data_IF_042521026717
#
_entry.id   IF_042521026717
#
_cell.length_a   1.000
_cell.length_b   1.000
_cell.length_c   1.000
_cell.angle_alpha   90.00
_cell.angle_beta   90.00
_cell.angle_gamma   90.00
#
_symmetry.space_group_name_H-M   'P 1'
#
loop_
_entity.id
_entity.type
_entity.pdbx_description
1 polymer ?
#
# COMPACT_ATOMS: atom_id res chain seq x y z
N UNK A 1 6.50 34.26 15.92
CA UNK A 1 7.06 33.52 16.25
C UNK A 1 8.62 34.48 16.90
N UNK A 2 8.60 34.51 18.65
CA UNK A 2 9.35 34.62 19.06
C UNK A 2 11.00 34.63 18.93
N UNK A 3 11.71 35.45 18.09
CA UNK A 3 13.33 35.63 18.21
C UNK A 3 13.87 35.01 19.27
N UNK A 4 13.86 34.45 20.42
CA UNK A 4 14.29 34.17 21.45
C UNK A 4 14.10 32.96 22.63
N UNK A 5 14.22 31.97 23.05
CA UNK A 5 13.77 30.92 23.46
C UNK A 5 13.36 31.19 24.77
N UNK A 6 12.86 30.09 25.60
CA UNK A 6 12.39 29.91 26.87
C UNK A 6 13.23 30.69 28.21
N UNK A 7 14.27 30.12 28.01
CA UNK A 7 15.78 30.94 28.99
C UNK A 7 16.34 31.80 28.80
N UNK A 8 15.92 32.05 27.61
CA UNK A 8 16.56 33.87 27.41
C UNK A 8 15.26 35.07 27.50
N UNK A 9 14.34 34.20 27.88
CA UNK A 9 12.93 35.40 28.01
C UNK A 9 12.98 35.25 29.61
N UNK A 10 13.16 34.50 30.43
CA UNK A 10 13.39 33.95 31.85
C UNK A 10 15.10 35.10 32.25
N UNK A 11 15.79 34.77 31.56
CA UNK A 11 16.90 35.53 31.63
C UNK A 11 16.51 37.12 31.76
N UNK A 12 15.99 37.70 30.71
CA UNK A 12 15.37 39.45 30.11
C UNK A 12 14.73 39.39 31.39
N UNK A 13 13.58 38.74 31.60
CA UNK A 13 12.72 39.03 33.17
C UNK A 13 13.38 39.32 34.23
N UNK A 14 13.94 38.18 34.62
CA UNK A 14 14.70 38.15 35.83
C UNK A 14 15.99 39.53 35.47
N UNK A 15 16.81 39.75 34.63
CA UNK A 15 17.67 40.79 35.00
C UNK A 15 17.29 42.07 34.76
N UNK A 16 15.89 42.61 34.32
CA UNK A 16 14.96 43.67 33.96
C UNK A 16 14.31 44.12 35.85
N UNK A 17 13.90 43.37 36.63
CA UNK A 17 13.69 43.64 37.40
C UNK A 17 14.98 43.84 39.00
N UNK A 18 15.77 43.01 38.99
CA UNK A 18 17.00 42.88 39.56
C UNK A 18 17.67 44.17 39.23
N UNK A 19 17.55 45.35 38.35
CA UNK A 19 18.29 46.52 38.25
C UNK A 19 17.72 47.38 37.80
N UNK A 20 16.39 47.75 38.55
CA UNK A 20 15.42 48.54 38.66
C UNK A 20 14.84 48.82 37.42
N UNK A 21 14.21 47.85 36.93
CA UNK A 21 13.55 47.91 35.80
C UNK A 21 14.60 48.79 34.65
N UNK A 22 15.83 48.96 34.48
CA UNK A 22 16.64 49.82 33.24
C UNK A 22 16.65 48.63 32.22
N UNK A 23 15.99 48.97 30.98
CA UNK A 23 15.78 48.28 29.49
C UNK A 23 17.26 48.08 29.34
N UNK A 24 18.13 49.32 29.27
CA UNK A 24 19.72 49.04 28.57
C UNK A 24 20.23 48.21 29.55
N UNK A 25 20.16 48.64 30.88
CA UNK A 25 20.84 47.49 31.39
C UNK A 25 20.78 46.12 31.12
N UNK A 26 19.25 45.90 31.33
CA UNK A 26 19.01 44.22 30.50
C UNK A 26 19.72 43.95 29.20
N UNK A 27 19.56 44.60 28.24
CA UNK A 27 20.36 44.74 27.11
C UNK A 27 21.84 44.32 27.24
N UNK A 28 22.46 45.10 27.93
CA UNK A 28 23.88 45.25 28.15
C UNK A 28 24.27 43.99 28.69
N UNK A 29 24.08 43.41 29.56
CA UNK A 29 23.96 42.15 30.25
C UNK A 29 23.34 41.01 29.64
N UNK A 30 22.39 41.61 28.88
CA UNK A 30 22.11 39.76 28.03
C UNK A 30 23.40 39.91 26.62
N UNK A 31 23.60 40.64 26.09
CA UNK A 31 24.62 40.26 25.58
C UNK A 31 26.05 40.04 25.84
N UNK A 32 26.36 40.22 27.22
CA UNK A 32 27.13 39.47 28.02
C UNK A 32 27.22 38.27 28.23
N UNK A 33 26.08 37.67 28.87
CA UNK A 33 25.76 36.54 29.20
C UNK A 33 26.00 35.39 28.40
N UNK A 34 25.28 36.06 26.80
CA UNK A 34 24.79 34.94 25.62
C UNK A 34 26.34 35.39 24.63
N UNK A 35 27.22 36.29 25.00
CA UNK A 35 28.19 36.43 24.07
C UNK A 35 28.01 36.79 22.76
N UNK A 36 27.45 37.94 22.98
CA UNK A 36 26.57 38.11 20.96
C UNK A 36 27.49 38.54 20.53
N UNK A 37 27.81 38.52 19.28
CA UNK A 37 28.77 39.53 18.52
C UNK A 37 28.02 40.75 18.19
N UNK A 38 26.34 40.62 18.04
CA UNK A 38 25.95 41.88 17.83
C UNK A 38 24.87 42.41 18.79
N UNK A 39 24.34 44.11 18.89
CA UNK A 39 22.97 44.28 19.51
C UNK A 39 22.41 43.26 20.32
N UNK A 40 22.36 42.96 21.45
CA UNK A 40 21.33 42.53 21.66
C UNK A 40 19.66 42.49 21.90
N UNK A 41 18.96 41.97 22.40
CA UNK A 41 17.47 42.68 22.10
C UNK A 41 17.06 44.31 22.57
N UNK A 42 16.30 44.41 21.54
CA UNK A 42 15.97 46.11 20.92
C UNK A 42 15.49 46.44 22.96
N UNK A 43 15.45 47.63 23.42
CA UNK A 43 15.06 48.16 24.19
C UNK A 43 13.15 47.61 24.14
N UNK A 44 12.54 47.77 22.72
CA UNK A 44 11.22 47.90 22.61
C UNK A 44 11.00 46.39 22.94
N UNK A 45 11.42 45.36 22.47
CA UNK A 45 11.53 44.05 22.55
C UNK A 45 11.39 43.78 24.35
N UNK A 46 11.97 44.27 24.54
CA UNK A 46 12.56 44.22 26.40
C UNK A 46 10.94 44.54 27.18
N UNK A 47 10.49 45.78 26.74
CA UNK A 47 9.75 46.13 27.53
C UNK A 47 8.09 45.65 27.05
N UNK A 48 8.17 45.03 25.53
CA UNK A 48 7.07 44.42 25.24
C UNK A 48 7.14 43.13 25.56
N UNK A 49 8.26 42.50 26.33
CA UNK A 49 8.67 41.21 26.89
C UNK A 49 8.13 41.30 28.57
N UNK A 50 7.68 42.42 28.54
CA UNK A 50 7.86 42.45 30.50
C UNK A 50 6.20 42.82 30.37
N UNK A 51 5.98 43.77 29.61
CA UNK A 51 4.22 44.14 29.61
C UNK A 51 3.73 43.30 29.69
N UNK A 52 4.26 42.09 28.84
CA UNK A 52 3.12 41.10 28.50
C UNK A 52 3.17 40.00 29.98
N UNK A 53 4.80 40.05 30.50
CA UNK A 53 4.75 39.20 31.35
C UNK A 53 4.10 39.48 32.90
N UNK A 54 3.72 40.97 32.77
CA UNK A 54 3.14 41.48 34.30
C UNK A 54 2.01 41.26 33.49
N UNK A 55 1.12 41.20 32.04
CA UNK A 55 -0.44 40.90 32.03
C UNK A 55 -0.50 39.46 32.15
N UNK A 56 0.43 38.30 32.19
CA UNK A 56 -0.35 37.33 31.87
C UNK A 56 0.68 35.93 32.89
N UNK A 57 1.49 36.43 33.56
CA UNK A 57 2.24 35.71 34.31
C UNK A 57 3.26 34.85 33.73
N UNK A 58 3.58 34.63 32.54
CA UNK A 58 3.98 33.72 31.55
C UNK A 58 5.01 34.09 30.47
N UNK A 59 6.30 33.70 29.95
CA UNK A 59 7.33 34.64 29.45
C UNK A 59 6.88 33.19 28.15
N UNK A 60 6.04 32.11 28.23
CA UNK A 60 5.46 31.45 27.10
C UNK A 60 4.96 32.02 25.91
N UNK A 61 5.19 31.68 24.46
CA UNK A 61 4.58 32.38 23.51
C UNK A 61 3.02 32.02 23.41
N UNK A 62 2.35 33.79 23.13
CA UNK A 62 1.04 33.81 23.37
C UNK A 62 0.44 32.89 22.00
N UNK A 63 -0.13 31.71 22.57
CA UNK A 63 -0.99 30.57 21.80
C UNK A 63 -2.40 31.31 21.75
N UNK A 64 -2.78 32.51 22.15
CA UNK A 64 -3.96 32.98 22.55
C UNK A 64 -4.28 33.97 20.60
N UNK A 65 -4.87 33.44 19.87
CA UNK A 65 -5.33 34.30 18.91
C UNK A 65 -4.29 32.96 17.89
N UNK A 66 -3.26 32.26 17.61
CA UNK A 66 -2.39 31.28 16.76
C UNK A 66 -2.90 30.08 16.67
N UNK A 67 -4.50 29.84 16.55
CA UNK A 67 -5.54 29.17 16.65
C UNK A 67 -5.20 28.12 14.90
N UNK A 68 -4.11 28.54 14.20
CA UNK A 68 -3.48 28.28 12.88
C UNK A 68 -4.95 28.33 11.73
N UNK A 69 -4.51 28.10 10.86
CA UNK A 69 -5.43 28.43 10.00
C UNK A 69 -6.79 27.57 10.11
N UNK A 70 -7.68 29.06 10.08
CA UNK A 70 -8.86 28.48 10.12
C UNK A 70 -10.08 26.99 9.62
N UNK A 71 -10.45 25.89 10.19
CA UNK A 71 -11.30 24.45 9.28
C UNK A 71 -12.18 25.45 8.33
N UNK A 72 -11.83 25.57 7.71
CA UNK A 72 -13.14 26.59 6.53
C UNK A 72 -13.48 24.94 6.20
N UNK A 73 -13.31 23.55 5.92
CA UNK A 73 -13.46 22.81 5.08
C UNK A 73 -14.37 21.53 6.45
N UNK A 74 -13.36 21.53 7.22
CA UNK A 74 -14.02 20.30 8.32
C UNK A 74 -14.30 21.18 8.98
N UNK A 75 -16.05 21.97 9.17
CA UNK A 75 -17.38 22.06 10.10
C UNK A 75 -17.35 20.94 10.45
N UNK A 76 -18.53 20.58 11.74
CA UNK A 76 -19.01 19.74 12.49
C UNK A 76 -20.27 19.14 11.35
N UNK A 77 -21.14 20.13 10.69
CA UNK A 77 -21.71 19.66 10.04
C UNK A 77 -21.45 18.83 8.77
N UNK A 78 -20.18 18.81 7.86
CA UNK A 78 -19.66 17.64 6.88
C UNK A 78 -18.83 16.85 7.69
N UNK A 79 -18.24 16.75 8.72
CA UNK A 79 -17.98 15.67 9.12
C UNK A 79 -19.48 14.61 9.75
N UNK A 80 -20.13 15.35 10.06
CA UNK A 80 -21.96 14.41 10.19
C UNK A 80 -22.15 14.17 8.97
N UNK A 81 -22.47 14.60 8.00
CA UNK A 81 -22.70 14.47 6.76
C UNK A 81 -21.86 13.30 6.14
N UNK A 82 -20.48 13.90 6.19
CA UNK A 82 -19.34 11.99 6.08
C UNK A 82 -19.77 11.11 6.83
N UNK A 83 -19.62 10.96 8.00
CA UNK A 83 -20.63 9.62 9.44
C UNK A 83 -21.45 9.44 8.55
N UNK A 84 -22.97 10.21 7.86
CA UNK A 84 -23.95 9.36 7.67
C UNK A 84 -23.71 8.46 6.55
N UNK A 85 -22.62 9.16 5.76
CA UNK A 85 -22.96 8.85 3.92
C UNK A 85 -21.68 7.52 4.08
N UNK A 86 -21.08 7.28 5.24
CA UNK A 86 -19.96 5.82 5.55
C UNK A 86 -21.36 5.06 6.09
N UNK A 87 -21.89 5.28 7.38
CA UNK A 87 -22.98 4.59 7.53
C UNK A 87 -24.08 3.80 6.77
N UNK A 88 -24.57 4.91 6.29
CA UNK A 88 -25.68 4.17 5.09
C UNK A 88 -24.57 3.42 4.08
N UNK A 89 -23.55 3.12 3.82
CA UNK A 89 -22.87 2.38 2.38
C UNK A 89 -21.78 2.84 3.05
N UNK A 90 -21.34 1.60 4.10
CA UNK A 90 -19.74 1.34 4.23
C UNK A 90 -18.62 1.38 2.87
N UNK A 91 -19.08 1.16 2.27
CA UNK A 91 -18.39 0.65 1.17
C UNK A 91 -18.32 1.83 0.06
N UNK A 92 -18.80 3.07 0.22
CA UNK A 92 -18.65 4.08 -0.51
C UNK A 92 -17.35 4.48 -0.45
N UNK A 93 -16.48 4.86 -1.54
CA UNK A 93 -15.39 5.26 -2.14
C UNK A 93 -15.02 6.62 -1.49
N UNK A 94 -13.93 7.11 -1.22
CA UNK A 94 -13.44 8.40 -0.76
C UNK A 94 -14.38 9.84 -1.76
N UNK A 95 -13.79 9.27 -3.07
CA UNK A 95 -14.19 10.30 -3.75
C UNK A 95 -15.78 10.39 -3.96
N UNK A 96 -16.24 9.06 -3.92
CA UNK A 96 -18.07 9.13 -4.01
C UNK A 96 -19.01 9.98 -3.11
N UNK A 97 -18.08 10.06 -1.45
CA UNK A 97 -18.38 10.37 -0.24
C UNK A 97 -18.08 12.29 -0.80
N UNK A 98 -16.70 12.31 -1.65
CA UNK A 98 -16.49 13.75 -1.77
C UNK A 98 -17.42 14.40 -2.59
N UNK A 99 -18.11 14.45 -3.32
CA UNK A 99 -18.64 14.14 -4.11
C UNK A 99 -20.29 14.55 -3.62
N UNK A 100 -20.94 13.38 -2.57
CA UNK A 100 -22.15 13.74 -2.19
C UNK A 100 -22.24 14.57 -1.37
N UNK A 101 -20.66 14.69 -0.20
CA UNK A 101 -20.56 15.54 0.70
C UNK A 101 -20.02 17.69 0.58
N UNK A 102 -19.61 17.32 -1.09
CA UNK A 102 -19.27 18.64 -1.98
C UNK A 102 -18.37 18.52 -1.49
N UNK A 103 -17.20 18.08 -1.14
CA UNK A 103 -15.51 18.97 -0.25
C UNK A 103 -14.33 18.03 -1.39
N UNK A 104 -13.48 18.61 -1.24
CA UNK A 104 -12.25 17.99 -1.86
C UNK A 104 -11.92 16.33 -1.18
N UNK A 105 -11.19 15.31 -2.12
CA UNK A 105 -11.47 14.41 -1.86
C UNK A 105 -10.32 14.25 -0.30
N UNK A 106 -9.34 15.06 -0.81
CA UNK A 106 -8.35 14.83 0.56
C UNK A 106 -8.87 15.41 2.35
N UNK A 107 -10.09 16.18 2.23
CA UNK A 107 -10.94 16.50 3.17
C UNK A 107 -11.76 15.89 3.81
N UNK A 108 -12.18 14.38 2.74
CA UNK A 108 -12.87 13.71 3.28
C UNK A 108 -11.84 12.78 4.15
N UNK A 109 -10.64 12.36 3.40
CA UNK A 109 -9.85 11.34 4.00
C UNK A 109 -9.25 11.37 5.33
N UNK A 110 -9.26 13.29 5.30
CA UNK A 110 -8.88 13.32 6.47
C UNK A 110 -10.19 13.73 7.01
N UNK A 111 -11.12 13.61 7.43
CA UNK A 111 -12.38 13.58 8.17
C UNK A 111 -12.45 11.83 8.70
N UNK A 112 -12.56 10.96 7.77
CA UNK A 112 -12.32 9.43 7.85
C UNK A 112 -11.50 9.27 8.73
N UNK A 113 -10.23 9.14 8.82
CA UNK A 113 -8.87 8.65 9.47
C UNK A 113 -8.66 9.44 10.49
N UNK A 114 -9.20 10.93 10.95
CA UNK A 114 -8.49 11.18 11.97
C UNK A 114 -10.16 11.88 13.07
N UNK A 115 -11.05 12.26 12.42
CA UNK A 115 -11.97 12.94 12.91
C UNK A 115 -13.26 11.74 13.26
N UNK A 116 -12.91 11.04 12.26
CA UNK A 116 -14.40 9.50 12.22
C UNK A 116 -13.54 8.25 12.67
N UNK A 117 -12.37 7.91 12.66
CA UNK A 117 -11.37 6.56 13.46
C UNK A 117 -12.04 5.65 12.41
N UNK A 118 -12.30 5.87 11.08
CA UNK A 118 -12.54 4.53 10.41
C UNK A 118 -11.27 4.09 10.00
N UNK A 119 -11.00 2.35 10.06
CA UNK A 119 -10.27 1.83 9.49
C UNK A 119 -10.48 1.41 7.97
N UNK A 120 -9.98 1.25 6.84
CA UNK A 120 -10.11 0.71 5.93
C UNK A 120 -9.99 -1.26 6.15
N UNK A 121 -10.91 -1.70 5.91
CA UNK A 121 -10.77 -3.30 6.21
C UNK A 121 -10.73 -3.86 4.14
N UNK A 122 -9.27 -5.06 4.52
CA UNK A 122 -9.98 -5.50 2.92
C UNK A 122 -9.95 -7.00 3.66
N UNK A 123 -10.84 -7.38 2.55
CA UNK A 123 -10.88 -9.00 2.71
C UNK A 123 -9.47 -9.88 2.79
N UNK A 124 -9.28 -10.50 3.26
CA UNK A 124 -7.59 -11.20 3.16
C UNK A 124 -8.00 -12.76 3.54
N UNK A 125 -8.19 -13.44 2.52
CA UNK A 125 -8.50 -14.95 2.09
C UNK A 125 -6.82 -15.40 1.82
N UNK A 126 -6.38 -16.38 3.20
CA UNK A 126 -4.96 -16.91 2.66
C UNK A 126 -5.15 -18.24 2.70
N UNK A 127 -4.92 -19.04 1.99
CA UNK A 127 -4.42 -20.35 2.12
C UNK A 127 -3.83 -20.61 3.55
N UNK A 128 -3.99 -21.58 4.38
CA UNK A 128 -2.99 -22.19 5.20
C UNK A 128 -2.23 -22.42 4.58
N UNK A 129 -1.13 -21.93 4.50
CA UNK A 129 0.26 -22.76 4.43
C UNK A 129 0.23 -23.88 5.92
N UNK A 130 0.48 -25.43 5.04
CA UNK A 130 1.66 -26.47 6.10
C UNK A 130 3.08 -26.08 6.57
N UNK A 131 3.71 -26.58 7.40
CA UNK A 131 5.04 -26.17 7.71
C UNK A 131 5.17 -27.81 6.76
N UNK A 132 5.40 -28.32 6.26
CA UNK A 132 5.96 -29.44 5.13
C UNK A 132 5.66 -28.57 3.81
N UNK A 133 4.71 -27.63 3.55
CA UNK A 133 4.66 -27.09 2.13
C UNK A 133 5.30 -25.72 2.35
N UNK A 134 5.74 -24.74 3.67
CA UNK A 134 7.05 -23.60 3.55
C UNK A 134 8.47 -24.32 3.10
N UNK A 135 8.47 -25.58 3.99
CA UNK A 135 9.98 -26.62 3.69
C UNK A 135 9.91 -26.95 2.10
N UNK A 136 9.37 -27.46 1.48
CA UNK A 136 9.43 -27.92 0.09
C UNK A 136 9.43 -26.82 -0.81
N UNK A 137 8.95 -25.65 -0.49
CA UNK A 137 9.05 -24.20 -1.32
C UNK A 137 10.20 -23.61 -0.73
N UNK A 138 11.14 -23.94 0.16
CA UNK A 138 12.39 -23.35 -0.13
C UNK A 138 13.14 -24.28 -0.39
N UNK A 139 13.22 -25.43 -0.32
CA UNK A 139 13.74 -26.68 -0.86
C UNK A 139 13.90 -26.48 -2.46
N UNK A 140 12.68 -26.05 -3.09
CA UNK A 140 12.25 -25.88 -4.37
C UNK A 140 13.27 -24.41 -4.83
N UNK A 141 13.21 -23.48 -4.11
CA UNK A 141 13.91 -21.97 -4.26
C UNK A 141 15.25 -22.53 -4.71
N UNK A 142 15.63 -23.11 -3.28
CA UNK A 142 17.49 -23.06 -3.46
C UNK A 142 18.08 -24.03 -4.25
N UNK A 143 17.10 -24.90 -4.30
CA UNK A 143 17.30 -25.63 -5.95
C UNK A 143 17.69 -25.04 -7.41
N UNK A 144 16.56 -24.21 -6.96
CA UNK A 144 16.53 -23.32 -8.39
C UNK A 144 17.51 -22.26 -8.61
N UNK A 145 17.94 -21.92 -7.21
CA UNK A 145 18.83 -20.60 -7.42
C UNK A 145 19.93 -21.20 -7.29
N UNK A 146 20.65 -22.43 -6.67
CA UNK A 146 22.15 -23.29 -7.47
C UNK A 146 21.96 -23.70 -8.68
N UNK A 147 20.68 -23.61 -9.34
CA UNK A 147 21.04 -24.38 -10.74
C UNK A 147 21.51 -23.03 -11.45
N UNK A 148 20.50 -22.02 -11.27
CA UNK A 148 20.76 -20.45 -11.68
C UNK A 148 22.03 -20.02 -12.16
N UNK A 149 23.16 -19.85 -10.49
CA UNK A 149 24.39 -19.91 -9.78
C UNK A 149 25.23 -20.96 -10.72
N UNK A 150 24.98 -22.15 -11.35
CA UNK A 150 26.01 -23.04 -12.02
C UNK A 150 26.07 -22.76 -13.39
N UNK A 151 24.84 -21.88 -13.70
CA UNK A 151 24.54 -21.47 -15.27
C UNK A 151 23.68 -22.95 -16.08
N UNK A 152 23.19 -23.42 -14.91
CA UNK A 152 22.71 -25.14 -15.58
C UNK A 152 20.92 -24.63 -15.64
N UNK A 153 19.88 -23.60 -15.46
CA UNK A 153 19.15 -23.28 -15.70
C UNK A 153 19.10 -21.48 -16.44
N UNK A 154 18.77 -21.24 -17.21
CA UNK A 154 18.39 -19.97 -18.04
C UNK A 154 16.73 -19.28 -17.53
N UNK A 155 16.41 -18.53 -16.93
CA UNK A 155 15.11 -17.62 -16.99
C UNK A 155 14.37 -17.54 -18.07
N UNK A 156 15.58 -17.24 -18.77
CA UNK A 156 14.65 -16.18 -20.37
C UNK A 156 14.34 -17.64 -21.07
N UNK A 157 14.84 -19.02 -20.81
CA UNK A 157 14.22 -20.62 -21.62
C UNK A 157 12.96 -20.51 -20.68
N UNK A 158 12.58 -20.04 -20.20
CA UNK A 158 11.49 -20.78 -19.61
C UNK A 158 10.08 -20.21 -19.91
N UNK A 159 9.31 -21.40 -20.32
CA UNK A 159 8.04 -21.28 -20.46
C UNK A 159 6.92 -21.24 -19.28
N UNK A 160 6.43 -20.70 -18.94
CA UNK A 160 5.33 -20.83 -17.73
C UNK A 160 4.18 -21.02 -18.56
N UNK A 161 3.12 -22.16 -17.94
CA UNK A 161 1.65 -22.24 -18.42
C UNK A 161 1.00 -21.60 -17.22
N UNK A 162 -0.24 -21.06 -16.98
CA UNK A 162 -1.30 -20.66 -16.21
C UNK A 162 -2.89 -20.50 -16.69
N UNK A 163 -3.69 -21.07 -15.86
CA UNK A 163 -5.15 -20.71 -16.25
C UNK A 163 -5.69 -19.36 -15.70
N UNK A 164 -6.29 -18.66 -16.19
CA UNK A 164 -7.26 -17.78 -15.55
C UNK A 164 -8.49 -17.95 -16.11
N UNK A 165 -9.85 -17.94 -15.07
CA UNK A 165 -10.99 -17.62 -14.90
C UNK A 165 -11.94 -16.20 -15.39
N UNK A 166 -11.88 -15.67 -16.55
CA UNK A 166 -12.69 -14.64 -16.69
C UNK A 166 -14.25 -15.08 -16.65
N UNK A 167 -15.45 -13.93 -15.28
CA UNK A 167 -16.25 -13.91 -15.65
C UNK A 167 -17.11 -12.57 -16.46
N UNK A 168 -17.88 -13.38 -17.04
CA UNK A 168 -19.21 -12.15 -17.84
C UNK A 168 -19.67 -11.23 -16.86
N UNK A 169 -20.07 -11.57 -15.67
CA UNK A 169 -21.06 -11.18 -14.62
C UNK A 169 -20.37 -10.28 -13.74
N UNK A 170 -19.05 -10.08 -13.78
CA UNK A 170 -18.66 -9.11 -12.54
C UNK A 170 -18.42 -9.91 -11.80
N UNK A 171 -17.51 -11.04 -11.53
CA UNK A 171 -17.13 -11.98 -10.30
C UNK A 171 -16.28 -10.65 -9.30
N UNK A 172 -16.17 -11.22 -8.26
CA UNK A 172 -15.70 -10.76 -6.87
C UNK A 172 -14.13 -10.03 -7.17
N UNK A 173 -14.32 -9.00 -7.57
CA UNK A 173 -12.76 -8.11 -7.29
C UNK A 173 -12.27 -7.69 -6.45
N UNK A 174 -11.69 -8.30 -5.58
CA UNK A 174 -10.69 -8.34 -4.43
C UNK A 174 -10.83 -6.58 -4.08
N UNK A 175 -10.32 -5.75 -5.03
CA UNK A 175 -9.63 -4.63 -5.12
C UNK A 175 -11.18 -3.61 -5.04
N UNK A 176 -11.53 -4.01 -4.69
CA UNK A 176 -13.54 -3.59 -5.22
C UNK A 176 -14.14 -3.76 -3.57
N UNK A 177 -13.77 -4.22 -3.23
CA UNK A 177 -14.30 -5.12 -1.81
C UNK A 177 -13.84 -3.94 -0.47
N UNK A 178 -13.64 -3.09 -0.31
CA UNK A 178 -13.05 -2.18 0.66
C UNK A 178 -14.47 -1.55 1.58
N UNK A 179 -14.26 -2.13 3.00
CA UNK A 179 -15.08 -1.41 3.24
C UNK A 179 -14.54 -0.81 4.97
N UNK A 180 -15.42 0.64 4.97
CA UNK A 180 -15.26 1.36 5.92
C UNK A 180 -15.69 0.97 6.90
N UNK A 181 -15.12 0.97 8.51
CA UNK A 181 -15.90 0.68 9.64
C UNK A 181 -14.94 0.99 11.09
N UNK A 182 -15.17 1.33 12.20
CA UNK A 182 -14.64 1.10 13.34
C UNK A 182 -14.36 -0.27 14.07
N UNK A 183 -14.77 -1.17 13.53
CA UNK A 183 -14.63 -2.89 13.72
C UNK A 183 -15.09 -3.16 12.47
N UNK A 184 -14.46 -4.76 12.46
CA UNK A 184 -14.33 -5.51 11.18
C UNK A 184 -15.87 -6.30 11.68
N UNK A 185 -16.40 -5.86 10.28
CA UNK A 185 -18.39 -6.04 9.44
C UNK A 185 -18.30 -7.59 9.57
N UNK A 186 -17.48 -8.31 9.51
CA UNK A 186 -18.02 -9.33 9.36
C UNK A 186 -18.94 -10.12 8.13
N UNK A 187 -18.84 -9.20 6.95
CA UNK A 187 -19.59 -9.11 6.22
C UNK A 187 -19.76 -10.18 5.63
N UNK A 188 -20.81 -11.49 4.91
CA UNK A 188 -20.49 -12.35 3.87
C UNK A 188 -21.70 -12.12 2.76
N UNK A 189 -21.31 -12.59 1.49
CA UNK A 189 -21.92 -12.00 0.60
C UNK A 189 -22.56 -13.78 -0.09
N UNK A 190 -24.05 -13.35 -0.27
CA UNK A 190 -24.56 -14.50 -1.06
C UNK A 190 -24.18 -14.58 -2.73
N UNK A 191 -23.65 -15.73 -3.37
CA UNK A 191 -23.84 -15.29 -4.95
C UNK A 191 -24.20 -16.53 -5.23
N UNK A 192 -24.71 -16.58 -6.57
CA UNK A 192 -25.16 -17.94 -7.37
C UNK A 192 -23.93 -18.72 -7.19
N UNK A 193 -23.60 -19.83 -7.24
CA UNK A 193 -23.23 -20.66 -6.75
C UNK A 193 -22.39 -21.27 -8.32
N UNK A 194 -23.02 -20.80 -9.40
CA UNK A 194 -22.82 -21.76 -10.07
C UNK A 194 -22.38 -20.04 -11.65
N UNK A 195 -21.57 -19.32 -11.60
CA UNK A 195 -21.42 -18.72 -12.76
C UNK A 195 -20.98 -19.14 -13.90
N UNK A 196 -20.84 -19.26 -14.91
CA UNK A 196 -20.23 -19.99 -15.84
C UNK A 196 -19.11 -19.15 -16.69
N UNK A 197 -17.77 -19.09 -15.74
CA UNK A 197 -16.59 -18.75 -16.22
C UNK A 197 -16.04 -19.25 -18.17
N UNK A 198 -15.19 -18.09 -18.54
CA UNK A 198 -14.37 -18.66 -19.47
C UNK A 198 -13.12 -18.56 -19.35
N UNK A 199 -12.36 -20.02 -19.39
CA UNK A 199 -11.20 -20.33 -18.42
C UNK A 199 -10.03 -20.31 -19.81
N UNK A 200 -9.32 -19.38 -19.80
CA UNK A 200 -8.68 -19.12 -20.55
C UNK A 200 -7.48 -19.64 -20.10
N UNK A 201 -6.41 -20.27 -20.88
CA UNK A 201 -5.53 -21.04 -20.84
C UNK A 201 -4.09 -19.99 -21.68
N UNK A 202 -2.81 -20.17 -21.13
CA UNK A 202 -1.84 -19.21 -21.67
C UNK A 202 -0.44 -19.62 -21.46
N UNK A 203 0.35 -19.44 -22.19
CA UNK A 203 1.96 -19.73 -21.69
C UNK A 203 3.04 -18.54 -22.22
N UNK A 204 3.88 -18.27 -21.19
CA UNK A 204 4.35 -16.99 -21.56
C UNK A 204 5.61 -16.99 -21.07
N UNK A 205 6.90 -16.48 -22.10
CA UNK A 205 7.94 -17.13 -21.58
C UNK A 205 8.87 -15.15 -21.75
N UNK A 206 10.22 -14.97 -21.41
CA UNK A 206 10.40 -13.57 -22.02
C UNK A 206 10.28 -13.47 -23.62
N UNK A 207 10.66 -14.77 -24.42
CA UNK A 207 9.92 -14.51 -26.07
C UNK A 207 8.78 -14.26 -26.51
N UNK A 208 7.79 -14.09 -25.38
CA UNK A 208 6.53 -13.42 -26.13
C UNK A 208 5.33 -14.91 -25.26
N UNK A 209 4.38 -14.50 -26.01
CA UNK A 209 2.95 -15.56 -25.54
C UNK A 209 2.27 -16.59 -26.44
N UNK A 210 2.34 -17.50 -26.00
CA UNK A 210 1.58 -18.60 -26.81
C UNK A 210 0.28 -19.09 -26.28
N UNK A 211 -0.45 -19.53 -27.12
CA UNK A 211 -1.40 -20.07 -26.75
C UNK A 211 -2.75 -19.41 -25.99
N UNK A 212 -3.40 -18.23 -26.07
CA UNK A 212 -4.49 -17.42 -25.98
C UNK A 212 -5.55 -18.38 -25.88
N UNK A 213 -5.89 -20.12 -25.57
CA UNK A 213 -6.85 -20.69 -25.61
C UNK A 213 -7.94 -21.21 -24.67
N UNK A 214 -8.88 -20.58 -25.28
CA UNK A 214 -10.31 -20.55 -24.60
C UNK A 214 -10.93 -21.65 -24.18
N UNK A 215 -11.21 -22.41 -23.57
CA UNK A 215 -11.76 -23.44 -22.90
C UNK A 215 -13.42 -22.70 -21.96
N UNK A 216 -14.42 -22.81 -22.62
CA UNK A 216 -16.16 -22.80 -22.36
C UNK A 216 -16.08 -24.01 -21.45
N UNK A 217 -15.43 -24.64 -21.04
CA UNK A 217 -16.12 -25.68 -20.45
C UNK A 217 -14.74 -25.93 -18.73
N UNK A 218 -14.90 -26.50 -17.99
CA UNK A 218 -13.62 -26.67 -16.89
C UNK A 218 -12.33 -27.44 -18.13
N UNK A 219 -11.30 -27.38 -17.85
CA UNK A 219 -10.41 -27.93 -18.34
C UNK A 219 -10.12 -29.47 -17.73
N UNK A 220 -9.91 -30.62 -18.28
CA UNK A 220 -9.99 -31.68 -18.37
C UNK A 220 -8.59 -32.16 -18.61
N UNK A 221 -7.75 -33.52 -18.53
CA UNK A 221 -6.65 -33.74 -18.90
C UNK A 221 -6.26 -33.90 -20.30
N UNK A 222 -7.65 -34.31 -20.60
CA UNK A 222 -7.51 -34.77 -22.36
C UNK A 222 -7.30 -33.39 -23.05
N UNK A 223 -8.37 -32.36 -22.43
CA UNK A 223 -8.11 -30.95 -23.40
C UNK A 223 -6.94 -30.07 -23.01
N UNK A 224 -6.26 -30.47 -21.95
CA UNK A 224 -4.97 -29.43 -21.49
C UNK A 224 -4.02 -30.27 -22.55
N UNK A 225 -3.62 -32.18 -22.92
CA UNK A 225 -2.70 -32.96 -23.59
C UNK A 225 -2.94 -32.06 -25.29
N UNK A 226 -4.26 -31.60 -25.31
CA UNK A 226 -4.66 -31.45 -26.83
C UNK A 226 -3.73 -30.32 -27.05
N UNK A 227 -4.29 -29.05 -26.08
CA UNK A 227 -3.69 -28.17 -26.16
C UNK A 227 -2.56 -27.81 -26.03
N UNK A 228 -1.78 -28.54 -25.20
CA UNK A 228 -0.68 -28.81 -25.35
C UNK A 228 0.35 -29.05 -26.75
N UNK A 229 -0.64 -30.25 -26.91
CA UNK A 229 0.28 -30.99 -28.53
C UNK A 229 0.19 -29.67 -29.79
N UNK A 230 -1.55 -29.19 -29.57
CA UNK A 230 -1.69 -28.84 -30.77
C UNK A 230 -1.51 -27.14 -30.76
N UNK A 231 -0.77 -26.64 -30.21
CA UNK A 231 -1.04 -25.03 -30.06
C UNK A 231 0.63 -24.58 -29.32
N UNK A 232 1.04 -25.23 -27.86
CA UNK A 232 1.94 -24.92 -27.06
C UNK A 232 3.29 -25.31 -28.10
N UNK A 233 3.50 -26.55 -27.98
CA UNK A 233 4.73 -27.86 -28.59
C UNK A 233 5.15 -26.99 -30.19
N UNK A 234 3.92 -27.17 -31.02
CA UNK A 234 4.32 -26.48 -32.50
C UNK A 234 4.69 -24.85 -32.60
N UNK A 235 4.40 -24.31 -31.80
CA UNK A 235 4.52 -22.76 -31.52
C UNK A 235 5.92 -22.32 -31.18
N UNK A 236 6.37 -23.00 -29.99
CA UNK A 236 7.38 -23.16 -29.04
C UNK A 236 8.82 -23.91 -30.55
N UNK A 237 8.19 -24.87 -31.04
CA UNK A 237 9.52 -26.01 -31.38
C UNK A 237 9.66 -25.09 -32.55
N UNK A 238 9.63 -24.66 -33.13
CA UNK A 238 9.94 -23.46 -34.23
C UNK A 238 10.95 -22.64 -33.84
N UNK A 239 11.54 -22.82 -32.50
CA UNK A 239 12.60 -21.64 -32.25
C UNK A 239 13.51 -22.34 -32.24
N UNK A 240 14.87 -21.78 -32.52
CA UNK A 240 15.94 -22.62 -32.72
C UNK A 240 16.66 -23.16 -31.03
N UNK A 241 16.40 -22.88 -30.21
CA UNK A 241 17.22 -23.17 -29.11
C UNK A 241 16.14 -23.87 -28.23
N UNK A 242 14.99 -24.52 -29.13
CA UNK A 242 14.04 -25.08 -28.52
C UNK A 242 14.34 -26.30 -27.42
N UNK A 243 15.40 -26.70 -27.49
CA UNK A 243 16.12 -28.41 -26.73
C UNK A 243 16.93 -27.63 -25.73
N UNK A 244 16.36 -26.39 -25.35
CA UNK A 244 17.44 -25.82 -24.37
C UNK A 244 15.88 -25.77 -23.46
N UNK A 245 15.03 -25.08 -23.83
CA UNK A 245 13.46 -24.54 -22.92
C UNK A 245 13.26 -25.61 -21.79
N UNK A 246 12.84 -25.14 -20.91
CA UNK A 246 12.30 -25.32 -19.55
C UNK A 246 10.70 -24.91 -19.94
N UNK A 247 9.55 -25.55 -19.25
CA UNK A 247 8.42 -25.97 -19.20
C UNK A 247 7.66 -25.64 -17.73
N UNK A 248 7.08 -24.65 -17.21
CA UNK A 248 6.52 -24.64 -15.87
C UNK A 248 4.93 -24.49 -15.89
N UNK A 249 4.61 -25.46 -15.17
CA UNK A 249 3.01 -25.40 -14.91
C UNK A 249 2.49 -25.83 -13.63
N UNK A 250 1.31 -25.69 -12.87
CA UNK A 250 1.05 -26.12 -11.70
C UNK A 250 1.04 -27.05 -11.91
N UNK A 251 0.75 -27.86 -10.54
CA UNK A 251 0.24 -29.37 -9.94
C UNK A 251 -1.50 -29.51 -10.22
N UNK A 252 -2.31 -29.00 -10.94
CA UNK A 252 -3.51 -29.00 -11.05
C UNK A 252 -3.67 -30.62 -11.33
N UNK A 253 -4.88 -31.18 -10.91
CA UNK A 253 -5.29 -32.26 -11.11
C UNK A 253 -5.28 -32.80 -12.69
N UNK A 254 -5.63 -31.93 -13.36
CA UNK A 254 -5.83 -32.24 -15.22
C UNK A 254 -3.75 -32.40 -15.41
N UNK A 255 -3.16 -31.78 -15.14
CA UNK A 255 -1.56 -31.49 -15.12
C UNK A 255 -0.73 -32.71 -14.66
N UNK A 256 -1.82 -33.86 -13.87
CA UNK A 256 -1.13 -35.27 -12.98
C UNK A 256 -1.35 -36.64 -13.64
N UNK A 257 -1.22 -36.48 -15.03
CA UNK A 257 -1.89 -37.35 -15.74
C UNK A 257 -0.69 -38.23 -16.58
N UNK A 258 -0.55 -39.20 -16.90
CA UNK A 258 0.65 -39.87 -17.43
C UNK A 258 0.69 -39.55 -19.13
N UNK A 259 -0.33 -39.83 -19.39
CA UNK A 259 -0.36 -39.13 -20.98
C UNK A 259 -0.13 -37.56 -21.14
N UNK A 260 -0.16 -36.30 -20.31
CA UNK A 260 0.65 -35.35 -20.17
C UNK A 260 1.80 -35.36 -19.84
N UNK A 261 2.55 -35.82 -19.17
CA UNK A 261 3.92 -36.14 -18.25
C UNK A 261 4.34 -37.21 -19.40
N UNK A 262 4.11 -37.90 -20.10
CA UNK A 262 4.99 -38.60 -21.42
C UNK A 262 5.05 -37.93 -22.57
N UNK A 263 3.93 -36.70 -23.00
CA UNK A 263 3.98 -35.57 -24.07
C UNK A 263 5.15 -34.67 -23.65
N UNK A 264 5.01 -34.42 -22.21
CA UNK A 264 6.11 -33.51 -21.70
C UNK A 264 7.66 -34.31 -21.66
N UNK A 265 7.75 -35.01 -21.32
CA UNK A 265 9.03 -35.68 -21.42
C UNK A 265 9.28 -36.11 -22.43
N UNK A 266 8.55 -36.74 -23.95
CA UNK A 266 9.21 -36.70 -24.86
C UNK A 266 9.34 -35.05 -25.54
N UNK A 267 9.22 -33.60 -24.86
CA UNK A 267 9.77 -32.74 -25.81
C UNK A 267 10.54 -31.86 -24.48
N UNK A 268 10.48 -32.02 -23.77
CA UNK A 268 11.79 -31.48 -22.75
C UNK A 268 12.19 -32.39 -22.16
N UNK A 269 12.43 -33.64 -21.70
CA UNK A 269 12.96 -34.24 -20.82
C UNK A 269 13.24 -33.95 -19.17
N UNK A 270 13.91 -33.72 -18.68
CA UNK A 270 14.25 -33.16 -17.41
C UNK A 270 14.05 -31.70 -17.37
N UNK A 271 13.54 -31.49 -18.49
CA UNK A 271 13.48 -29.40 -18.32
C UNK A 271 12.22 -29.26 -17.98
N UNK A 272 11.31 -29.90 -17.01
CA UNK A 272 9.92 -29.95 -16.26
C UNK A 272 10.17 -29.33 -14.94
N UNK A 273 8.93 -27.48 -14.87
CA UNK A 273 9.41 -27.45 -13.42
C UNK A 273 7.68 -27.23 -13.04
N UNK A 274 7.29 -28.64 -12.11
CA UNK A 274 6.15 -28.74 -12.04
C UNK A 274 6.16 -28.25 -10.18
#
# INVERSE_FOLDING_TARGET
MSRYSVSERIFIVRTHYSNNNSPIVTQRKFATEFKLKTTGPSVSTINRLIEKFERTGSVCDDMFGNVGRPLSVKTTEKIERTRQAFERSPRTSIRKAAQQVRIKRESVRQIVVADLQLFRYTIQIHQRLSQRSVEQRLEFVNSIVEMIDNDQFDVNMLWRSDEAHFHLNGYVNRQNWRIWGTENSHFAIEKSLYPRPVTVWCALSSRGIVGTIFFEQAVNSERYVEALRNQLIPAIQSEPDFECMWFMQDFATPHRTNEEFDLLEEHFNERIVA
#
